data_IF_136491294679
#
_entry.id   IF_136491294679
#
_cell.length_a   1.000
_cell.length_b   1.000
_cell.length_c   1.000
_cell.angle_alpha   90.00
_cell.angle_beta   90.00
_cell.angle_gamma   90.00
#
_symmetry.space_group_name_H-M   'P 1'
#
loop_
_entity.id
_entity.type
_entity.pdbx_description
1 polymer ?
#
# COMPACT_ATOMS: atom_id res chain seq x y z
N UNK A 1 4.23 13.17 -5.61
CA UNK A 1 3.59 11.64 -5.29
C UNK A 1 3.04 12.33 -3.63
N UNK A 2 2.92 13.21 -3.15
CA UNK A 2 2.32 13.55 -1.89
C UNK A 2 1.14 13.84 -2.03
N UNK A 3 0.66 14.59 -3.01
CA UNK A 3 -0.65 14.71 -3.37
C UNK A 3 -1.69 13.56 -3.69
N UNK A 4 -0.58 12.47 -4.30
CA UNK A 4 -1.02 11.14 -4.59
C UNK A 4 -1.45 10.33 -3.40
N UNK A 5 -0.87 10.35 -2.32
CA UNK A 5 -0.89 9.93 -1.07
C UNK A 5 -2.24 10.38 -0.19
N UNK A 6 -1.70 11.73 -0.33
CA UNK A 6 -3.57 12.03 0.39
C UNK A 6 -4.70 12.31 -0.13
N UNK A 7 -4.67 12.12 -1.27
CA UNK A 7 -6.32 11.91 -2.33
C UNK A 7 -6.44 10.33 -1.79
N UNK A 8 -5.81 9.17 -1.09
CA UNK A 8 -5.84 8.48 -0.72
C UNK A 8 -5.89 8.15 1.14
N UNK A 9 -5.95 8.41 1.63
CA UNK A 9 -6.75 9.07 2.62
C UNK A 9 -8.02 8.79 3.28
N UNK A 10 -8.50 8.05 4.28
CA UNK A 10 -9.64 8.38 4.61
C UNK A 10 -9.79 9.35 5.26
N UNK A 11 -10.92 10.41 4.89
CA UNK A 11 -11.19 11.62 5.62
C UNK A 11 -12.81 11.57 6.62
N UNK A 12 -12.78 12.02 7.66
CA UNK A 12 -13.74 12.24 8.23
C UNK A 12 -14.74 12.78 7.83
N UNK A 13 -16.25 12.35 7.77
CA UNK A 13 -17.28 12.71 6.74
C UNK A 13 -17.51 14.07 7.57
N UNK A 14 -17.92 15.04 6.24
CA UNK A 14 -18.72 16.38 7.15
C UNK A 14 -19.90 16.47 7.42
N UNK A 15 -20.49 17.24 7.48
CA UNK A 15 -21.90 17.88 7.65
C UNK A 15 -22.69 17.43 6.47
N UNK A 16 -22.14 17.91 5.26
CA UNK A 16 -22.67 17.99 3.74
C UNK A 16 -22.75 16.23 3.42
N UNK A 17 -21.66 15.56 3.38
CA UNK A 17 -21.28 14.15 3.49
C UNK A 17 -21.96 13.08 3.97
N UNK A 18 -22.07 13.51 5.16
CA UNK A 18 -23.15 13.06 6.14
C UNK A 18 -24.45 12.92 5.09
N UNK A 19 -25.20 14.05 5.12
CA UNK A 19 -26.53 14.60 4.71
C UNK A 19 -26.80 13.71 3.02
N UNK A 20 -25.83 13.82 2.16
CA UNK A 20 -25.82 13.62 1.00
C UNK A 20 -25.57 11.62 0.79
N UNK A 21 -24.77 10.81 1.95
CA UNK A 21 -24.80 9.71 2.27
C UNK A 21 -26.06 8.63 2.77
N UNK A 22 -26.70 9.75 3.89
CA UNK A 22 -28.27 9.31 4.24
C UNK A 22 -29.38 9.28 3.02
N UNK A 23 -29.13 10.47 2.17
CA UNK A 23 -29.61 10.48 1.07
C UNK A 23 -29.57 9.64 -0.11
N UNK A 24 -28.92 9.22 -0.19
CA UNK A 24 -27.85 8.19 -1.38
C UNK A 24 -27.86 7.02 -1.49
N UNK A 25 -26.92 6.90 -0.17
CA UNK A 25 -26.02 5.36 0.01
C UNK A 25 -26.88 4.79 0.73
N UNK A 26 -27.72 5.41 2.22
CA UNK A 26 -28.00 4.91 3.52
C UNK A 26 -29.29 3.75 2.88
N UNK A 27 -30.22 4.59 1.96
CA UNK A 27 -31.63 4.46 1.38
C UNK A 27 -31.59 3.38 0.67
N UNK A 28 -30.07 3.43 0.36
CA UNK A 28 -29.97 2.11 -1.24
C UNK A 28 -28.80 0.83 -0.77
N UNK A 29 -28.62 0.90 0.22
CA UNK A 29 -27.71 -0.43 0.36
C UNK A 29 -28.15 -1.79 -0.59
N UNK A 30 -28.69 -1.94 -0.29
CA UNK A 30 -29.18 -3.45 -0.75
C UNK A 30 -29.03 -3.33 -2.69
N UNK A 31 -29.62 -2.10 -2.88
CA UNK A 31 -29.59 -2.13 -4.38
C UNK A 31 -28.14 -2.14 -4.41
N UNK A 32 -27.37 -1.04 -3.80
CA UNK A 32 -25.75 -0.57 -4.02
C UNK A 32 -25.13 -2.24 -4.00
N UNK A 33 -25.55 -2.65 -3.11
CA UNK A 33 -24.49 -4.30 -2.84
C UNK A 33 -24.42 -4.62 -4.35
N UNK A 34 -26.28 -5.34 -4.47
CA UNK A 34 -26.67 -5.83 -5.58
C UNK A 34 -25.93 -5.75 -7.04
N UNK A 35 -25.78 -4.69 -7.15
CA UNK A 35 -25.53 -3.48 -8.13
C UNK A 35 -23.56 -3.81 -8.72
N UNK A 36 -22.93 -3.05 -7.42
CA UNK A 36 -21.92 -3.53 -7.14
C UNK A 36 -21.22 -5.01 -7.45
N UNK A 37 -21.82 -5.81 -6.61
CA UNK A 37 -22.16 -7.63 -7.27
C UNK A 37 -21.73 -7.75 -8.70
N UNK A 38 -22.78 -7.06 -9.12
CA UNK A 38 -23.11 -7.05 -10.86
C UNK A 38 -21.80 -6.86 -11.28
N UNK A 39 -21.40 -5.55 -10.94
CA UNK A 39 -19.59 -5.19 -11.70
C UNK A 39 -18.94 -6.19 -11.27
N UNK A 40 -18.61 -6.57 -9.88
CA UNK A 40 -17.87 -7.31 -9.54
C UNK A 40 -17.27 -8.67 -10.32
N UNK A 41 -18.60 -9.34 -10.56
CA UNK A 41 -18.63 -10.34 -11.37
C UNK A 41 -17.89 -9.70 -12.72
N UNK A 42 -18.71 -8.80 -13.22
CA UNK A 42 -17.43 -9.02 -14.68
C UNK A 42 -16.05 -7.98 -14.37
N UNK A 43 -16.06 -7.26 -13.22
CA UNK A 43 -14.53 -7.34 -13.05
C UNK A 43 -13.42 -8.93 -12.53
N UNK A 44 -14.25 -9.65 -12.24
CA UNK A 44 -13.72 -11.02 -11.81
C UNK A 44 -13.40 -11.66 -13.56
N UNK A 45 -14.61 -11.60 -14.41
CA UNK A 45 -14.13 -12.37 -15.85
C UNK A 45 -13.30 -11.75 -16.37
N UNK A 46 -13.22 -10.17 -16.53
CA UNK A 46 -12.05 -9.55 -17.08
C UNK A 46 -10.58 -10.13 -16.35
N UNK A 47 -10.33 -9.48 -15.18
CA UNK A 47 -8.94 -10.58 -14.78
C UNK A 47 -8.74 -12.09 -14.81
N UNK A 48 -9.63 -13.09 -14.86
CA UNK A 48 -9.32 -14.26 -15.41
C UNK A 48 -9.45 -14.14 -17.30
N UNK A 49 -9.91 -13.56 -17.44
CA UNK A 49 -9.88 -13.34 -19.14
C UNK A 49 -8.06 -12.75 -19.23
N UNK A 50 -7.63 -11.74 -18.67
CA UNK A 50 -6.18 -11.22 -18.69
C UNK A 50 -5.03 -13.01 -18.21
N UNK A 51 -5.43 -14.07 -17.18
CA UNK A 51 -4.73 -14.36 -16.48
C UNK A 51 -4.69 -15.74 -17.80
N UNK A 52 -5.58 -15.89 -18.46
CA UNK A 52 -5.76 -16.70 -19.53
C UNK A 52 -5.14 -16.40 -20.73
N UNK A 53 -5.03 -15.52 -20.97
CA UNK A 53 -4.46 -14.59 -22.49
C UNK A 53 -2.65 -15.00 -21.42
N UNK A 54 -2.24 -14.29 -20.39
CA UNK A 54 -1.05 -14.50 -20.07
C UNK A 54 -0.61 -15.69 -20.10
N UNK A 55 -1.26 -16.81 -19.77
CA UNK A 55 -0.80 -18.29 -19.69
C UNK A 55 -0.39 -18.56 -21.26
N UNK A 56 -1.27 -18.32 -22.07
CA UNK A 56 -1.04 -18.56 -23.50
C UNK A 56 0.33 -17.73 -24.19
N UNK A 57 0.71 -16.89 -23.20
CA UNK A 57 1.53 -16.10 -24.24
C UNK A 57 0.96 -15.05 -25.19
N UNK A 58 -0.17 -14.78 -24.79
CA UNK A 58 -1.03 -13.74 -25.87
C UNK A 58 -1.04 -12.37 -25.28
N UNK A 59 -0.25 -12.69 -23.64
CA UNK A 59 -0.12 -11.04 -23.13
C UNK A 59 1.04 -11.00 -22.83
N UNK A 60 2.13 -10.28 -22.34
CA UNK A 60 3.45 -9.73 -21.94
C UNK A 60 3.18 -9.12 -20.62
N UNK A 61 3.28 -9.97 -19.78
CA UNK A 61 3.39 -9.17 -18.10
C UNK A 61 4.79 -9.25 -17.01
N UNK A 62 4.53 -8.43 -16.52
CA UNK A 62 5.95 -8.33 -15.81
C UNK A 62 5.83 -9.80 -14.61
N UNK A 63 7.00 -9.66 -13.80
CA UNK A 63 7.01 -10.67 -13.26
C UNK A 63 5.78 -10.79 -11.47
N UNK A 64 5.60 -9.62 -11.29
CA UNK A 64 4.46 -9.12 -10.37
C UNK A 64 2.80 -9.36 -10.82
N UNK A 65 2.97 -8.76 -12.07
CA UNK A 65 1.61 -8.70 -12.89
C UNK A 65 1.38 -10.48 -12.25
N UNK A 66 2.31 -11.35 -13.27
CA UNK A 66 2.08 -12.85 -13.47
C UNK A 66 1.65 -13.74 -11.87
N UNK A 67 2.96 -13.51 -10.99
CA UNK A 67 1.90 -13.59 -9.58
C UNK A 67 0.79 -13.19 -9.37
N UNK A 68 0.79 -11.84 -9.43
CA UNK A 68 -1.19 -11.44 -9.15
C UNK A 68 -2.05 -12.04 -9.58
N UNK A 69 -2.04 -12.16 -11.15
CA UNK A 69 -2.97 -12.96 -11.66
C UNK A 69 -3.42 -14.47 -11.58
N UNK A 70 -1.73 -15.38 -11.30
CA UNK A 70 -1.72 -16.48 -10.68
C UNK A 70 -2.73 -16.72 -9.31
N UNK A 71 -2.74 -15.98 -8.95
CA UNK A 71 -2.81 -15.70 -7.18
C UNK A 71 -4.55 -14.99 -7.62
N UNK A 72 -5.05 -14.75 -8.33
CA UNK A 72 -6.63 -14.01 -8.40
C UNK A 72 -7.57 -14.90 -7.39
N UNK A 73 -8.13 -14.23 -6.77
CA UNK A 73 -8.50 -12.86 -6.52
C UNK A 73 -7.60 -12.46 -5.21
N UNK A 74 -6.98 -13.20 -4.52
CA UNK A 74 -5.70 -13.14 -3.78
C UNK A 74 -4.86 -11.64 -3.96
N UNK A 75 -4.82 -11.13 -3.04
CA UNK A 75 -4.04 -10.24 -3.09
C UNK A 75 -3.97 -8.90 -4.02
N UNK A 76 -5.00 -9.11 -5.04
CA UNK A 76 -5.66 -8.27 -6.40
C UNK A 76 -6.60 -6.95 -5.42
N UNK A 77 -6.55 -6.63 -4.20
CA UNK A 77 -7.55 -5.54 -3.97
C UNK A 77 -7.17 -4.08 -4.39
N UNK A 78 -5.95 -3.91 -4.83
CA UNK A 78 -5.83 -2.84 -5.41
C UNK A 78 -6.45 -2.58 -6.50
N UNK A 79 -6.21 -3.78 -7.59
CA UNK A 79 -6.68 -3.79 -8.67
C UNK A 79 -7.46 -3.95 -9.21
N UNK A 80 -8.34 -4.60 -8.12
CA UNK A 80 -9.99 -5.17 -8.11
C UNK A 80 -10.87 -3.36 -7.75
N UNK A 81 -10.11 -2.59 -6.54
CA UNK A 81 -10.63 -1.58 -6.43
C UNK A 81 -10.55 -0.80 -7.57
N UNK A 82 -9.45 -0.77 -8.14
CA UNK A 82 -8.96 0.58 -9.67
C UNK A 82 -9.95 -0.25 -10.49
N UNK A 83 -10.44 -0.78 -10.78
CA UNK A 83 -11.04 -1.44 -12.21
C UNK A 83 -12.60 -1.23 -11.69
N UNK A 84 -13.30 -1.41 -10.45
CA UNK A 84 -14.70 -1.22 -10.33
C UNK A 84 -14.52 0.35 -9.77
N UNK A 85 -13.57 1.35 -9.28
CA UNK A 85 -14.03 3.02 -9.68
C UNK A 85 -14.06 2.94 -10.92
N UNK A 86 -12.71 2.72 -12.28
CA UNK A 86 -13.47 2.37 -13.22
C UNK A 86 -14.77 2.43 -13.55
N UNK A 87 -14.85 1.50 -13.96
CA UNK A 87 -16.54 1.13 -14.05
C UNK A 87 -17.68 1.80 -13.47
N UNK A 88 -17.88 2.15 -12.11
CA UNK A 88 -18.53 2.92 -11.86
C UNK A 88 -19.17 4.14 -12.19
N UNK A 89 -17.71 4.63 -12.76
CA UNK A 89 -17.49 6.15 -13.34
C UNK A 89 -17.94 6.16 -14.30
N UNK A 90 -17.80 5.00 -15.37
CA UNK A 90 -17.82 4.79 -16.61
C UNK A 90 -19.90 4.57 -16.70
N UNK A 91 -20.19 3.89 -16.17
CA UNK A 91 -21.49 3.26 -15.82
C UNK A 91 -22.80 3.86 -16.58
N UNK A 92 -23.06 3.62 -17.58
CA UNK A 92 -24.64 3.99 -17.71
C UNK A 92 -25.37 3.29 -17.02
N UNK A 93 -26.34 3.95 -16.26
CA UNK A 93 -27.24 3.08 -15.51
C UNK A 93 -28.55 2.71 -16.01
N UNK A 94 -28.72 1.26 -16.38
CA UNK A 94 -30.08 1.05 -16.98
C UNK A 94 -31.22 1.42 -15.85
N UNK A 95 -32.42 1.24 -15.93
CA UNK A 95 -33.89 1.33 -14.96
C UNK A 95 -33.23 0.81 -14.19
N UNK A 96 -32.94 -0.24 -14.30
CA UNK A 96 -32.50 -1.85 -13.37
C UNK A 96 -31.72 -1.44 -12.52
N UNK A 97 -30.45 -0.31 -12.48
CA UNK A 97 -29.44 -0.47 -11.44
C UNK A 97 -29.71 0.94 -10.68
N UNK A 98 -30.44 0.76 -9.52
CA UNK A 98 -30.87 1.50 -8.85
C UNK A 98 -30.00 2.01 -7.50
N UNK A 99 -28.65 1.19 -7.51
CA UNK A 99 -27.21 1.03 -6.68
C UNK A 99 -26.28 2.16 -7.48
N UNK A 100 -26.15 2.01 -8.46
CA UNK A 100 -25.30 2.88 -9.64
C UNK A 100 -25.40 4.03 -9.56
N UNK A 101 -27.46 4.34 -9.78
CA UNK A 101 -28.21 5.62 -10.08
C UNK A 101 -28.15 6.10 -9.20
N UNK A 102 -27.88 5.60 -7.72
CA UNK A 102 -27.91 6.20 -6.67
C UNK A 102 -26.35 6.55 -6.08
N UNK A 103 -25.55 6.61 -6.88
CA UNK A 103 -23.91 6.55 -6.73
C UNK A 103 -23.80 7.91 -7.78
N UNK A 104 -24.32 7.67 -8.68
CA UNK A 104 -24.35 8.99 -9.52
C UNK A 104 -24.98 10.04 -9.34
N UNK A 105 -26.01 9.79 -8.59
CA UNK A 105 -26.64 11.55 -8.42
C UNK A 105 -25.90 12.07 -7.08
N UNK A 106 -25.45 10.79 -5.94
CA UNK A 106 -24.46 10.87 -5.23
C UNK A 106 -23.41 12.20 -5.32
N UNK A 107 -22.95 12.02 -6.50
CA UNK A 107 -21.32 12.72 -7.08
C UNK A 107 -22.07 13.73 -7.67
N UNK A 108 -23.03 13.90 -8.59
CA UNK A 108 -23.85 14.89 -8.94
C UNK A 108 -23.76 15.74 -7.92
N UNK A 109 -24.05 15.63 -6.89
CA UNK A 109 -24.70 16.52 -5.74
C UNK A 109 -23.41 16.75 -5.15
N UNK A 110 -22.57 16.54 -5.23
CA UNK A 110 -21.10 17.13 -4.68
C UNK A 110 -20.50 16.17 -3.53
N UNK A 111 -21.11 14.74 -3.78
CA UNK A 111 -20.45 13.79 -2.54
C UNK A 111 -19.15 13.37 -3.24
N UNK A 112 -17.96 12.85 -2.29
CA UNK A 112 -17.07 12.51 -3.30
C UNK A 112 -16.84 10.97 -3.13
N UNK A 113 -16.73 10.36 -3.75
CA UNK A 113 -16.29 8.92 -3.87
C UNK A 113 -14.64 8.45 -4.82
N UNK A 114 -13.93 7.71 -4.00
CA UNK A 114 -12.01 7.58 -3.92
C UNK A 114 -11.76 6.69 -3.32
N UNK A 115 -10.94 6.12 -3.92
CA UNK A 115 -10.00 5.04 -3.48
C UNK A 115 -9.54 5.47 -2.17
N UNK A 116 -9.60 4.84 -1.23
CA UNK A 116 -8.75 4.76 0.48
C UNK A 116 -7.76 3.71 0.28
N UNK A 117 -6.77 3.36 0.87
CA UNK A 117 -6.07 2.85 1.48
C UNK A 117 -5.04 2.95 2.95
N UNK A 118 -5.63 1.87 3.58
CA UNK A 118 -5.15 1.78 5.31
C UNK A 118 -5.33 0.58 5.51
N UNK A 119 -4.86 0.05 7.30
CA UNK A 119 -5.48 -0.94 7.94
C UNK A 119 -6.57 -1.13 8.17
N UNK A 120 -7.22 -2.54 7.72
CA UNK A 120 -8.51 -2.74 8.37
C UNK A 120 -8.58 -3.57 9.48
N UNK A 121 -9.39 -3.70 10.59
CA UNK A 121 -9.50 -4.06 11.69
C UNK A 121 -7.90 -4.50 12.27
N UNK A 122 -6.58 -3.80 12.64
CA UNK A 122 -5.75 -4.18 12.96
C UNK A 122 -4.82 -5.83 12.49
N UNK A 123 -5.41 -6.06 10.91
CA UNK A 123 -5.16 -7.57 10.45
C UNK A 123 -4.90 -7.69 9.47
N UNK A 124 -5.04 -6.54 8.58
CA UNK A 124 -4.19 -6.51 6.65
C UNK A 124 -4.42 -5.00 6.62
N UNK A 125 -3.46 -4.74 5.51
CA UNK A 125 -3.52 -3.83 4.23
C UNK A 125 -4.71 -3.76 3.17
N UNK A 126 -5.76 -2.87 3.19
CA UNK A 126 -6.70 -2.77 2.44
C UNK A 126 -6.89 -1.79 1.95
N UNK A 127 -7.26 -1.93 0.04
CA UNK A 127 -7.74 -1.35 -0.52
C UNK A 127 -9.35 -1.16 -0.63
N UNK A 128 -10.09 -0.09 -0.92
CA UNK A 128 -11.58 0.10 -0.56
C UNK A 128 -11.91 1.46 -1.06
N UNK A 129 -13.05 1.91 -1.57
CA UNK A 129 -13.76 3.21 -1.74
C UNK A 129 -14.47 3.89 -0.64
N UNK A 130 -14.13 5.36 -0.75
CA UNK A 130 -14.88 5.78 -0.03
C UNK A 130 -15.94 6.38 -0.22
N UNK A 131 -16.99 6.30 0.13
CA UNK A 131 -18.60 7.13 -0.79
C UNK A 131 -18.64 7.98 0.51
N UNK A 132 -18.50 9.21 0.99
CA UNK A 132 -19.20 10.50 1.95
C UNK A 132 -18.58 9.69 3.41
N UNK A 133 -19.79 8.96 4.15
CA UNK A 133 -19.60 8.25 4.92
C UNK A 133 -19.55 7.04 5.08
N UNK A 134 -19.69 6.56 4.04
CA UNK A 134 -19.19 4.75 3.79
C UNK A 134 -18.04 4.66 3.47
N UNK A 135 -17.47 3.27 3.79
CA UNK A 135 -16.36 2.26 3.36
C UNK A 135 -17.20 1.49 2.36
N UNK A 136 -17.06 1.04 1.19
CA UNK A 136 -17.31 -0.02 0.12
C UNK A 136 -15.93 -0.85 0.15
N UNK A 137 -15.92 -1.68 0.54
CA UNK A 137 -14.84 -2.90 0.14
C UNK A 137 -15.46 -3.55 -1.28
N UNK A 138 -14.73 -3.49 -2.35
CA UNK A 138 -15.37 -4.24 -3.80
C UNK A 138 -14.39 -5.43 -3.78
N UNK A 139 -13.42 -5.44 -3.18
CA UNK A 139 -12.36 -6.77 -3.13
C UNK A 139 -11.98 -7.23 -1.32
N UNK A 140 -13.28 -7.40 -0.89
CA UNK A 140 -13.43 -7.82 0.65
C UNK A 140 -13.11 -9.62 0.62
N UNK A 141 -13.08 -10.09 -0.59
CA UNK A 141 -12.47 -11.50 -0.45
C UNK A 141 -11.40 -11.61 -1.38
N UNK A 142 -10.11 -11.05 -0.95
CA UNK A 142 -8.80 -10.59 -1.66
C UNK A 142 -7.92 -11.03 -0.38
N UNK A 143 -8.43 -11.36 0.76
CA UNK A 143 -7.37 -11.55 2.02
C UNK A 143 -8.06 -13.43 2.23
N UNK A 144 -9.74 -13.30 1.94
CA UNK A 144 -10.12 -14.78 2.60
C UNK A 144 -11.15 -14.84 1.18
N UNK A 145 -11.14 -15.87 0.90
CA UNK A 145 -11.83 -15.92 -0.66
C UNK A 145 -12.94 -16.50 -0.14
N UNK A 146 -13.35 -17.03 1.07
CA UNK A 146 -14.55 -17.10 1.78
C UNK A 146 -15.65 -16.12 1.74
N UNK A 147 -15.19 -14.83 2.21
CA UNK A 147 -15.92 -13.58 1.96
C UNK A 147 -16.95 -13.48 1.17
N UNK A 148 -17.82 -12.46 1.42
CA UNK A 148 -18.93 -11.94 0.35
C UNK A 148 -17.86 -10.99 -0.06
N UNK A 149 -18.08 -10.93 -1.69
CA UNK A 149 -17.21 -10.12 -2.62
C UNK A 149 -17.19 -8.65 -2.26
N UNK A 150 -18.11 -8.19 -1.57
CA UNK A 150 -18.65 -6.40 -1.75
C UNK A 150 -19.44 -6.32 -0.05
N UNK A 151 -18.73 -5.37 1.01
CA UNK A 151 -19.22 -4.95 1.87
C UNK A 151 -19.62 -3.79 1.80
N UNK A 152 -20.38 -3.03 2.59
CA UNK A 152 -20.93 -2.24 2.43
C UNK A 152 -21.14 -1.81 4.05
N UNK A 153 -20.43 -0.69 4.67
CA UNK A 153 -20.37 -0.37 6.45
C UNK A 153 -20.63 1.30 6.43
N UNK A 154 -20.79 2.11 7.45
CA UNK A 154 -20.49 3.15 8.02
C UNK A 154 -18.91 3.05 7.76
N UNK A 155 -18.20 4.01 7.94
CA UNK A 155 -16.75 3.72 7.88
C UNK A 155 -16.41 4.39 9.46
N UNK A 156 -17.12 4.74 10.12
CA UNK A 156 -16.85 4.21 11.53
C UNK A 156 -16.83 3.51 12.34
N UNK A 157 -17.59 2.24 11.61
CA UNK A 157 -18.19 0.57 12.13
C UNK A 157 -17.29 -0.31 11.12
N UNK A 158 -16.67 0.42 10.42
CA UNK A 158 -15.67 -0.99 9.41
C UNK A 158 -14.56 -1.04 10.37
N UNK A 159 -14.02 -0.20 11.37
CA UNK A 159 -12.29 -0.69 11.78
C UNK A 159 -11.50 -0.12 10.50
N UNK A 160 -12.18 0.61 9.67
CA UNK A 160 -11.01 0.75 8.87
C UNK A 160 -9.93 2.17 8.96
N UNK A 161 -8.76 2.23 9.02
CA UNK A 161 -8.28 3.60 9.35
C UNK A 161 -7.03 3.70 8.76
N UNK A 162 -6.33 4.52 8.94
CA UNK A 162 -4.93 5.62 8.01
C UNK A 162 -4.01 4.76 8.69
N UNK A 163 -2.74 4.42 8.32
CA UNK A 163 -1.48 4.08 8.81
C UNK A 163 -1.03 5.43 8.44
N UNK A 164 -0.34 5.70 9.60
CA UNK A 164 0.00 7.22 10.20
C UNK A 164 2.01 7.41 10.72
N UNK A 165 2.04 5.89 10.55
CA UNK A 165 3.57 5.67 11.23
C UNK A 165 3.91 4.58 10.87
N UNK A 166 5.24 4.35 11.16
CA UNK A 166 6.22 3.32 10.49
C UNK A 166 5.70 2.25 11.85
N UNK A 167 5.89 2.42 12.63
CA UNK A 167 5.01 1.07 13.69
C UNK A 167 4.14 0.95 13.38
N UNK A 168 2.92 1.68 13.10
CA UNK A 168 1.52 1.04 12.69
C UNK A 168 1.64 -0.12 11.53
N UNK A 169 2.21 0.47 10.66
CA UNK A 169 2.73 0.30 9.07
C UNK A 169 3.45 -1.54 9.71
N UNK A 170 4.75 -1.32 10.52
CA UNK A 170 5.19 -2.31 10.77
C UNK A 170 4.18 -3.71 11.77
N UNK A 171 2.83 -3.05 12.55
CA UNK A 171 2.45 -3.79 13.58
C UNK A 171 1.29 -4.53 12.56
N UNK A 172 1.05 -4.41 11.53
CA UNK A 172 -0.20 -4.78 10.58
C UNK A 172 0.98 -5.93 9.73
N UNK A 173 1.78 -5.51 9.01
CA UNK A 173 2.87 -6.26 8.08
C UNK A 173 3.25 -7.64 9.18
N UNK A 174 3.74 -7.10 9.96
CA UNK A 174 4.22 -8.55 11.25
C UNK A 174 3.32 -9.19 11.05
N UNK A 175 1.92 -9.02 11.47
CA UNK A 175 0.90 -9.94 11.94
C UNK A 175 0.76 -10.48 10.40
N UNK A 176 0.79 -9.71 9.46
CA UNK A 176 -0.35 -10.18 8.25
C UNK A 176 0.50 -10.97 7.30
N UNK A 177 1.71 -10.97 7.32
CA UNK A 177 3.58 -11.21 6.58
C UNK A 177 3.61 -12.41 7.02
N UNK A 178 3.80 -12.25 7.92
CA UNK A 178 4.23 -13.37 9.10
C UNK A 178 5.70 -12.94 9.13
N UNK A 179 6.39 -11.71 9.21
CA UNK A 179 7.41 -11.59 8.93
C UNK A 179 8.08 -10.70 10.16
N UNK A 180 9.33 -10.55 10.18
CA UNK A 180 9.83 -9.75 11.27
C UNK A 180 10.19 -8.18 10.91
N UNK A 181 10.52 -6.98 11.55
CA UNK A 181 10.41 -5.56 10.84
C UNK A 181 11.02 -4.83 11.50
N UNK A 182 11.97 -4.23 11.25
CA UNK A 182 13.29 -3.87 12.18
C UNK A 182 13.82 -2.66 11.86
N UNK A 183 14.50 -1.67 12.14
CA UNK A 183 15.16 -0.15 12.27
C UNK A 183 16.17 -0.86 11.17
N UNK A 184 16.06 -0.18 10.64
CA UNK A 184 17.31 0.12 8.93
C UNK A 184 18.84 0.61 10.05
N UNK A 185 19.45 0.14 11.09
CA UNK A 185 20.69 0.96 11.66
C UNK A 185 21.61 0.87 11.00
N UNK A 186 21.96 -0.72 10.15
CA UNK A 186 23.11 -0.68 9.17
C UNK A 186 23.67 0.06 8.11
N UNK A 187 22.25 1.10 7.26
CA UNK A 187 23.11 1.79 6.21
C UNK A 187 22.33 2.98 6.64
N UNK A 188 23.44 3.83 7.24
CA UNK A 188 23.12 4.85 7.59
C UNK A 188 21.96 6.14 6.49
N UNK A 189 22.70 6.19 5.49
CA UNK A 189 22.31 7.15 4.13
C UNK A 189 21.39 6.67 3.77
N UNK A 190 20.97 5.31 3.78
CA UNK A 190 19.97 4.66 2.90
C UNK A 190 18.61 4.71 3.89
N UNK A 191 18.81 4.63 5.36
CA UNK A 191 17.52 4.99 6.58
C UNK A 191 16.46 5.69 6.55
N UNK A 192 16.76 7.30 6.34
CA UNK A 192 15.89 8.25 5.95
C UNK A 192 14.74 7.89 5.04
N UNK A 193 14.92 6.92 3.59
CA UNK A 193 14.51 6.27 2.83
C UNK A 193 13.79 5.27 2.94
N UNK A 194 14.22 3.85 3.26
CA UNK A 194 14.17 3.00 3.79
C UNK A 194 14.22 2.49 5.41
N UNK A 195 13.82 2.86 5.91
CA UNK A 195 13.73 2.91 7.69
C UNK A 195 13.37 1.41 8.43
N UNK A 196 12.72 0.64 7.40
CA UNK A 196 12.73 -0.95 7.69
C UNK A 196 13.43 -1.89 6.99
N UNK A 197 13.71 -2.59 7.81
CA UNK A 197 14.33 -3.97 7.06
C UNK A 197 13.15 -4.93 7.94
N UNK A 198 12.88 -5.76 6.02
CA UNK A 198 12.01 -6.71 6.40
C UNK A 198 12.73 -8.02 6.92
N UNK A 199 12.35 -8.68 7.56
CA UNK A 199 12.98 -10.12 7.50
C UNK A 199 11.66 -11.26 7.50
N UNK A 200 11.90 -11.94 6.81
CA UNK A 200 10.80 -13.29 6.59
C UNK A 200 10.82 -14.54 7.61
N UNK A 201 10.51 -15.47 7.63
CA UNK A 201 10.97 -16.88 8.49
C UNK A 201 11.83 -17.43 7.46
N UNK A 202 11.55 -17.55 5.85
CA UNK A 202 12.59 -18.19 5.12
C UNK A 202 14.05 -17.78 5.39
N UNK A 203 13.81 -16.34 5.61
CA UNK A 203 15.73 -15.74 5.69
C UNK A 203 15.30 -14.38 4.26
N UNK A 204 14.23 -14.69 3.86
CA UNK A 204 14.71 -13.51 3.08
C UNK A 204 14.85 -12.17 3.69
N UNK A 205 15.20 -11.28 2.94
CA UNK A 205 15.76 -9.62 3.19
C UNK A 205 15.38 -9.06 2.61
N UNK A 206 14.49 -8.18 2.65
CA UNK A 206 14.68 -6.69 1.96
C UNK A 206 13.93 -5.43 2.71
N UNK A 207 13.18 -4.28 2.31
CA UNK A 207 13.11 -3.22 1.89
C UNK A 207 11.84 -2.39 1.78
N UNK A 208 10.74 -3.22 3.04
CA UNK A 208 9.31 -3.14 2.49
C UNK A 208 8.59 -1.39 2.40
N UNK A 209 9.30 -0.36 3.68
CA UNK A 209 8.97 1.05 3.88
C UNK A 209 8.71 2.02 2.45
N UNK A 210 8.86 1.10 0.75
CA UNK A 210 9.16 2.15 0.10
C UNK A 210 7.53 2.22 -0.81
N UNK A 211 6.53 1.65 -0.45
CA UNK A 211 5.74 1.75 -1.13
C UNK A 211 4.75 3.16 -1.16
N UNK A 212 4.09 3.11 -2.10
CA UNK A 212 3.34 4.40 -2.47
C UNK A 212 2.62 5.40 -1.62
N UNK A 213 3.03 5.42 -0.15
CA UNK A 213 2.18 5.50 0.77
C UNK A 213 3.38 6.33 1.83
N UNK A 214 3.93 5.13 2.60
CA UNK A 214 4.57 5.61 3.33
C UNK A 214 5.71 6.56 3.16
N UNK A 215 6.65 6.58 1.76
CA UNK A 215 7.23 7.38 1.63
C UNK A 215 6.96 8.59 1.24
N UNK A 216 5.86 8.82 0.38
CA UNK A 216 5.14 10.63 -0.04
C UNK A 216 4.70 10.77 1.97
N UNK A 217 4.20 10.23 2.71
CA UNK A 217 4.20 10.72 3.73
C UNK A 217 5.36 10.82 4.74
N UNK A 218 6.46 10.12 4.60
CA UNK A 218 7.43 10.36 5.43
C UNK A 218 8.33 11.55 5.02
N UNK A 219 8.20 11.94 3.68
CA UNK A 219 8.65 13.20 2.89
C UNK A 219 7.68 14.11 3.47
N UNK A 220 7.01 14.03 3.51
CA UNK A 220 5.94 15.19 4.31
C UNK A 220 5.54 15.74 5.60
N UNK A 221 6.65 14.80 6.27
CA UNK A 221 6.77 14.83 7.60
C UNK A 221 7.84 15.24 7.79
N UNK A 222 9.11 15.77 6.84
CA UNK A 222 10.24 16.00 6.76
C UNK A 222 11.34 14.75 7.32
N UNK A 223 11.12 13.79 6.88
CA UNK A 223 11.66 12.20 7.12
C UNK A 223 11.19 12.41 8.99
N UNK A 224 10.52 12.99 10.10
CA UNK A 224 10.49 12.52 10.94
C UNK A 224 10.04 11.03 11.59
N UNK A 225 9.08 10.48 10.57
CA UNK A 225 8.48 9.47 10.93
C UNK A 225 9.17 8.19 10.67
N UNK A 226 10.51 8.06 10.29
CA UNK A 226 11.30 7.06 9.91
C UNK A 226 12.44 7.55 10.67
N UNK A 227 12.58 8.32 11.62
CA UNK A 227 13.57 8.98 12.64
C UNK A 227 12.80 8.47 13.77
N UNK A 228 11.59 9.02 13.88
CA UNK A 228 11.36 7.95 15.07
C UNK A 228 11.00 6.39 15.04
N UNK A 229 10.98 5.86 13.81
CA UNK A 229 10.85 4.17 14.00
C UNK A 229 12.30 4.06 14.35
N UNK A 230 13.35 4.28 13.67
CA UNK A 230 14.72 4.30 13.91
C UNK A 230 15.28 4.50 15.38
N UNK A 231 14.91 5.58 15.82
CA UNK A 231 15.61 5.65 17.13
C UNK A 231 14.41 5.35 18.25
N UNK A 232 13.22 5.56 18.06
CA UNK A 232 11.91 5.09 19.14
C UNK A 232 11.61 4.38 19.02
N UNK A 233 12.31 3.18 19.00
CA UNK A 233 11.73 1.71 18.85
C UNK A 233 12.43 0.78 19.58
N UNK A 234 11.66 -0.11 20.59
CA UNK A 234 12.45 -1.37 20.83
C UNK A 234 12.92 -1.96 20.66
N UNK A 235 12.30 -1.97 19.09
CA UNK A 235 12.90 -3.61 18.22
C UNK A 235 14.36 -2.96 17.85
N UNK A 236 15.05 -1.96 17.68
CA UNK A 236 16.38 -1.72 17.93
C UNK A 236 17.10 -2.22 18.41
N UNK A 237 16.89 -2.58 19.96
CA UNK A 237 17.57 -3.96 20.31
C UNK A 237 17.93 -5.13 20.57
N UNK A 238 17.05 -5.73 19.58
CA UNK A 238 17.01 -6.83 19.26
C UNK A 238 18.30 -6.97 18.61
N UNK A 239 18.65 -8.68 19.11
CA UNK A 239 20.02 -8.93 18.42
C UNK A 239 19.62 -8.93 16.36
N UNK A 240 20.50 -8.33 15.65
CA UNK A 240 20.12 -8.47 14.57
C UNK A 240 21.71 -8.53 13.83
N UNK A 241 22.68 -8.95 14.41
CA UNK A 241 23.87 -9.52 13.34
C UNK A 241 23.84 -10.45 12.65
N UNK A 242 22.88 -11.37 12.46
CA UNK A 242 22.54 -12.31 11.94
C UNK A 242 21.87 -11.69 10.39
N UNK A 243 21.11 -11.00 10.47
CA UNK A 243 20.59 -9.91 9.17
C UNK A 243 21.52 -9.23 8.65
N UNK A 244 22.66 -8.42 9.37
CA UNK A 244 23.66 -7.45 8.77
C UNK A 244 24.13 -8.36 7.47
N UNK A 245 24.79 -9.79 7.45
CA UNK A 245 25.77 -10.14 6.70
C UNK A 245 24.50 -9.80 5.84
N UNK A 246 23.66 -11.08 5.42
CA UNK A 246 22.47 -10.80 4.28
C UNK A 246 22.24 -9.54 3.85
N UNK A 247 22.13 -8.45 4.69
CA UNK A 247 21.52 -7.07 3.91
C UNK A 247 23.17 -6.70 3.62
N UNK A 248 24.22 -7.21 3.46
CA UNK A 248 25.53 -6.23 3.27
C UNK A 248 25.65 -7.42 1.77
N UNK A 249 25.17 -9.15 1.97
CA UNK A 249 25.02 -9.58 0.36
C UNK A 249 23.90 -9.06 -0.31
N UNK A 250 22.53 -8.43 -0.17
CA UNK A 250 21.61 -7.90 -0.92
C UNK A 250 22.11 -6.99 -1.86
N UNK A 251 22.94 -5.87 -0.76
CA UNK A 251 23.42 -4.35 -1.60
C UNK A 251 24.88 -4.73 -2.30
N UNK A 252 25.21 -6.03 -2.36
CA UNK A 252 26.51 -6.02 -3.05
C UNK A 252 26.26 -6.07 -4.66
N UNK A 253 25.25 -6.37 -4.64
CA UNK A 253 24.55 -6.65 -6.05
C UNK A 253 24.28 -5.58 -7.20
N UNK A 254 23.86 -4.62 -6.09
CA UNK A 254 23.66 -3.16 -6.18
C UNK A 254 24.37 -2.34 -6.78
N UNK A 255 24.46 -1.62 -7.34
CA UNK A 255 25.58 -0.21 -7.92
C UNK A 255 25.61 0.46 -6.85
N UNK A 256 26.66 0.69 -6.36
CA UNK A 256 26.58 1.50 -4.89
C UNK A 256 27.11 3.21 -5.18
N UNK A 257 26.01 4.34 -5.19
CA UNK A 257 26.63 6.05 -5.64
C UNK A 257 28.17 5.84 -5.53
N UNK A 258 28.12 6.93 -5.89
CA UNK A 258 29.94 7.92 -5.42
C UNK A 258 29.14 8.54 -3.79
N UNK A 259 30.55 8.28 -3.10
CA UNK A 259 30.45 9.09 -1.36
C UNK A 259 29.49 10.16 -1.02
N UNK A 260 29.54 11.22 -2.02
CA UNK A 260 28.63 12.66 -2.00
C UNK A 260 27.10 12.44 -1.95
N UNK A 261 26.40 11.01 -2.98
CA UNK A 261 24.90 10.63 -2.86
C UNK A 261 24.72 10.67 -1.73
N UNK A 262 23.70 11.15 -1.24
CA UNK A 262 22.77 10.24 -0.45
C UNK A 262 22.63 9.14 -0.20
N UNK A 263 22.83 8.55 -1.03
CA UNK A 263 22.68 6.77 -1.01
C UNK A 263 23.56 5.70 -0.85
N UNK A 264 24.66 6.77 -0.98
CA UNK A 264 26.27 6.32 -1.02
C UNK A 264 26.22 5.26 0.49
N UNK A 265 25.67 4.09 0.61
CA UNK A 265 25.86 2.90 1.62
C UNK A 265 27.26 2.12 1.56
N UNK A 266 27.65 2.66 2.98
CA UNK A 266 28.33 1.52 3.68
C UNK A 266 27.58 1.07 5.03
N UNK A 267 27.69 -0.42 5.15
CA UNK A 267 27.20 -1.38 6.15
C UNK A 267 28.29 -1.13 7.18
N UNK A 268 27.53 0.08 7.95
CA UNK A 268 28.11 0.55 9.30
C UNK A 268 27.12 1.17 10.16
N UNK A 269 27.19 0.20 11.79
CA UNK A 269 25.88 0.72 12.84
C UNK A 269 26.90 1.74 13.19
N UNK A 270 26.51 3.05 12.77
CA UNK A 270 26.80 4.34 13.18
C UNK A 270 25.93 5.54 13.31
N UNK A 271 25.37 5.50 14.53
CA UNK A 271 24.45 6.83 15.54
C UNK A 271 24.64 8.05 14.74
N UNK A 272 25.83 8.39 15.19
CA UNK A 272 26.22 9.76 14.63
C UNK A 272 26.04 9.61 12.49
N UNK A 273 26.45 8.98 11.89
CA UNK A 273 26.04 9.05 10.65
C UNK A 273 24.69 8.83 10.47
N UNK A 274 23.72 8.18 11.42
CA UNK A 274 22.29 8.04 10.97
C UNK A 274 22.12 9.40 11.84
N UNK A 275 21.89 9.36 12.31
CA UNK A 275 21.49 10.86 12.76
C UNK A 275 21.98 12.08 11.37
N UNK A 276 23.37 12.63 10.95
CA UNK A 276 24.04 13.05 10.45
C UNK A 276 22.93 12.94 8.81
N UNK A 277 22.73 11.51 8.20
CA UNK A 277 22.54 11.40 7.40
C UNK A 277 20.58 12.18 7.19
N UNK A 278 19.83 12.35 8.45
CA UNK A 278 18.52 12.59 8.59
C UNK A 278 18.77 14.01 7.78
N UNK A 279 19.71 14.72 8.88
CA UNK A 279 20.02 16.34 8.68
C UNK A 279 20.14 16.17 7.21
N UNK A 280 21.31 15.48 6.60
CA UNK A 280 21.81 15.81 5.42
C UNK A 280 20.31 16.21 4.26
N UNK A 281 19.57 14.95 4.46
CA UNK A 281 18.34 15.08 3.78
C UNK A 281 17.12 16.47 4.09
N UNK A 282 17.32 16.70 4.90
CA UNK A 282 16.53 18.27 5.22
C UNK A 282 16.84 19.22 4.93
N UNK A 283 18.20 19.01 4.51
CA UNK A 283 18.88 20.37 3.94
C UNK A 283 18.90 20.21 2.02
N UNK A 284 19.00 18.79 1.82
CA UNK A 284 19.28 18.55 0.47
C UNK A 284 18.40 19.47 -0.60
N UNK A 285 18.80 19.36 -1.94
CA UNK A 285 18.05 20.60 -2.75
C UNK A 285 16.69 19.43 -3.18
N UNK A 286 15.78 20.13 -3.63
CA UNK A 286 15.03 19.37 -4.11
C UNK A 286 15.44 18.34 -5.57
N UNK A 287 16.35 18.73 -6.17
CA UNK A 287 16.56 18.19 -7.56
C UNK A 287 17.28 17.01 -6.88
N UNK A 288 18.10 17.25 -5.93
CA UNK A 288 19.07 15.96 -5.27
C UNK A 288 18.11 15.14 -4.70
N UNK A 289 17.15 15.21 -3.85
CA UNK A 289 16.00 14.59 -3.06
C UNK A 289 15.07 13.62 -4.29
N UNK A 290 15.37 14.52 -5.48
CA UNK A 290 13.98 13.73 -6.23
C UNK A 290 14.99 12.43 -6.90
N UNK A 291 16.56 13.27 -7.40
CA UNK A 291 16.98 11.91 -8.06
C UNK A 291 17.01 10.62 -6.64
N UNK A 292 17.47 11.11 -5.70
CA UNK A 292 17.22 9.79 -4.41
C UNK A 292 16.36 8.95 -3.88
N UNK A 293 15.11 9.91 -4.14
CA UNK A 293 13.85 9.22 -4.09
C UNK A 293 13.78 8.32 -5.23
N UNK A 294 13.93 8.46 -6.63
CA UNK A 294 13.95 7.27 -7.84
C UNK A 294 14.68 6.30 -7.68
N UNK A 295 15.83 6.47 -6.92
CA UNK A 295 17.04 5.31 -6.95
C UNK A 295 16.70 4.88 -5.91
N UNK A 296 16.13 5.13 -4.72
CA UNK A 296 15.71 4.29 -3.19
C UNK A 296 14.77 3.38 -3.80
N UNK A 297 13.50 3.89 -4.53
CA UNK A 297 12.25 2.87 -4.95
C UNK A 297 12.72 2.31 -5.97
N UNK A 298 14.22 2.29 -7.02
CA UNK A 298 15.13 1.03 -7.37
C UNK A 298 15.61 -0.01 -6.50
N UNK A 299 15.53 0.24 -5.03
CA UNK A 299 16.33 -0.77 -4.34
C UNK A 299 15.77 -1.97 -3.87
N UNK A 300 14.35 -1.75 -3.50
CA UNK A 300 13.53 -2.44 -3.08
C UNK A 300 13.37 -4.24 -3.24
N UNK A 301 13.87 -4.75 -4.09
CA UNK A 301 14.50 -6.12 -4.44
C UNK A 301 14.81 -6.63 -3.50
N UNK A 302 14.59 -8.17 -3.03
CA UNK A 302 14.67 -8.67 -2.16
C UNK A 302 15.55 -9.50 -2.48
N UNK A 303 16.22 -10.22 -2.19
CA UNK A 303 17.50 -11.42 -2.28
C UNK A 303 16.96 -12.45 -1.82
N UNK A 304 17.18 -13.94 -2.28
CA UNK A 304 16.77 -14.80 -1.69
C UNK A 304 17.68 -15.98 -2.43
N UNK A 305 18.40 -15.70 -3.38
CA UNK A 305 18.54 -16.74 -4.42
C UNK A 305 16.76 -17.17 -4.64
N UNK A 306 17.17 -15.90 -5.91
CA UNK A 306 15.66 -15.68 -7.26
C UNK A 306 14.85 -16.49 -6.95
N UNK A 307 13.61 -16.21 -6.46
CA UNK A 307 12.38 -16.64 -6.86
C UNK A 307 11.74 -18.33 -6.72
N UNK A 308 12.71 -19.26 -6.22
CA UNK A 308 12.31 -20.52 -6.32
C UNK A 308 11.06 -21.00 -4.85
N UNK A 309 10.49 -20.03 -4.27
CA UNK A 309 9.25 -20.09 -3.53
C UNK A 309 8.68 -19.07 -2.89
N UNK A 310 7.91 -18.44 -4.07
CA UNK A 310 6.45 -17.37 -3.65
C UNK A 310 5.15 -18.71 -3.79
N UNK A 311 5.61 -19.76 -3.03
CA UNK A 311 4.66 -21.03 -2.20
C UNK A 311 4.59 -20.10 -0.98
N UNK A 312 3.64 -19.15 -0.70
CA UNK A 312 2.63 -19.35 0.25
C UNK A 312 1.16 -18.89 -0.23
#
# INVERSE_FOLDING_TARGET
MISGYRANLIVPPDRRARKLSKKYIEKNLNALHRDLHALRVEADAHFLELRDRATQGDLELNAEQHWKLSNYPVSCCLEITRHMLSKISQAVPSSNSKGLRALQKFSREGGQIKRVWGELRQSYFQNAIQAGSYYIDVANDTVDPTKDKVDILPIQDSGFRNIDSYHAFAAVAESYWKCRMVPNIFFPNLAPFLPIITEFENGVLGFDSTNTFMMPMNLEKNFQLAHEFIFDNSRRNENFETCRDGLVELMSIRSNPDKTHLLHFTPVRDDAKLENSFEACKTASPTAMTQTINQALRIKRYIKDAVSALEI
#
